data_IF_662366616460
#
_entry.id   IF_662366616460
#
_cell.length_a   1.000
_cell.length_b   1.000
_cell.length_c   1.000
_cell.angle_alpha   90.00
_cell.angle_beta   90.00
_cell.angle_gamma   90.00
#
_symmetry.space_group_name_H-M   'P 1'
#
loop_
_entity.id
_entity.type
_entity.pdbx_description
1 polymer ?
#
# COMPACT_ATOMS: atom_id res chain seq x y z
N UNK A 1 -4.16 -65.64 -27.14
CA UNK A 1 -4.08 -64.37 -26.72
C UNK A 1 -5.04 -64.68 -25.26
N UNK A 2 -4.23 -64.70 -24.10
CA UNK A 2 -4.58 -65.31 -22.57
C UNK A 2 -3.60 -65.37 -22.06
N UNK A 3 -2.46 -64.32 -21.74
CA UNK A 3 -1.61 -64.35 -20.54
C UNK A 3 -1.04 -62.73 -19.90
N UNK A 4 -2.01 -62.06 -20.37
CA UNK A 4 -1.34 -60.41 -19.69
C UNK A 4 -1.95 -60.55 -18.53
N UNK A 5 -3.63 -61.01 -18.55
CA UNK A 5 -4.34 -60.67 -16.91
C UNK A 5 -4.03 -61.27 -15.68
N UNK A 6 -2.24 -62.38 -15.54
CA UNK A 6 -2.15 -62.21 -14.62
C UNK A 6 -0.97 -61.85 -13.21
N UNK A 7 -0.60 -60.43 -13.95
CA UNK A 7 0.49 -59.83 -13.73
C UNK A 7 -0.08 -58.63 -12.78
N UNK A 8 -1.08 -58.56 -12.49
CA UNK A 8 -1.92 -57.46 -12.09
C UNK A 8 -2.18 -57.19 -10.56
N UNK A 9 -2.54 -58.36 -10.35
CA UNK A 9 -3.14 -59.07 -9.31
C UNK A 9 -2.18 -59.45 -7.79
N UNK A 10 -1.23 -59.37 -8.57
CA UNK A 10 -0.15 -59.79 -7.48
C UNK A 10 0.97 -58.58 -6.81
N UNK A 11 0.34 -57.47 -7.35
CA UNK A 11 1.18 -56.12 -6.45
C UNK A 11 0.51 -55.47 -5.72
N UNK A 12 -0.74 -56.10 -5.10
CA UNK A 12 -2.32 -55.12 -4.70
C UNK A 12 -1.95 -56.00 -3.45
N UNK A 13 -1.39 -56.82 -2.79
CA UNK A 13 -1.29 -57.25 -1.77
C UNK A 13 -0.31 -56.97 -0.82
N UNK A 14 0.87 -56.76 -1.38
CA UNK A 14 1.76 -55.86 -0.09
C UNK A 14 1.83 -54.75 0.29
N UNK A 15 0.91 -53.97 0.59
CA UNK A 15 0.78 -52.63 1.04
C UNK A 15 -0.27 -52.71 2.65
N UNK A 16 -0.67 -53.85 3.15
CA UNK A 16 -1.86 -54.40 4.23
C UNK A 16 -0.89 -55.07 5.23
N UNK A 17 0.15 -54.46 5.47
CA UNK A 17 0.31 -54.43 7.32
C UNK A 17 1.80 -53.58 7.38
N UNK A 18 1.59 -52.39 8.38
CA UNK A 18 2.16 -51.90 8.99
C UNK A 18 1.43 -50.84 9.91
N UNK A 19 0.28 -51.40 11.07
CA UNK A 19 0.32 -50.58 11.93
C UNK A 19 1.44 -51.08 12.94
N UNK A 20 1.95 -49.89 13.00
CA UNK A 20 2.81 -50.03 14.38
C UNK A 20 2.15 -48.47 15.14
N UNK A 21 1.56 -48.69 15.78
CA UNK A 21 0.73 -48.15 16.81
C UNK A 21 2.05 -47.21 17.93
N UNK A 22 2.67 -46.33 16.91
CA UNK A 22 3.63 -45.26 18.09
C UNK A 22 2.47 -43.76 18.51
N UNK A 23 1.95 -44.07 19.59
CA UNK A 23 1.48 -42.62 20.12
C UNK A 23 2.74 -41.76 20.18
N UNK A 24 2.87 -41.57 19.11
CA UNK A 24 3.47 -40.05 19.08
C UNK A 24 2.88 -39.03 19.15
N UNK A 25 3.21 -38.21 20.15
CA UNK A 25 2.68 -36.95 20.73
C UNK A 25 3.21 -36.24 19.59
N UNK A 26 1.88 -35.68 18.65
CA UNK A 26 2.07 -34.80 17.55
C UNK A 26 1.88 -33.38 18.71
N UNK A 27 2.90 -33.02 18.96
CA UNK A 27 3.48 -31.77 19.32
C UNK A 27 3.04 -31.08 17.53
N UNK A 28 2.09 -30.37 17.76
CA UNK A 28 1.57 -29.70 16.80
C UNK A 28 2.66 -28.26 17.04
N UNK A 29 3.44 -28.06 16.83
CA UNK A 29 4.18 -26.91 16.49
C UNK A 29 3.52 -26.08 15.20
N UNK A 30 2.67 -25.21 15.85
CA UNK A 30 1.83 -24.41 15.06
C UNK A 30 3.13 -23.65 15.32
N UNK A 31 3.76 -23.63 14.05
CA UNK A 31 4.69 -22.56 13.75
C UNK A 31 3.67 -20.89 13.54
N UNK A 32 3.77 -20.85 14.58
CA UNK A 32 3.34 -19.22 14.72
C UNK A 32 4.39 -18.58 13.96
N UNK A 33 3.97 -18.49 12.11
CA UNK A 33 4.50 -17.01 11.92
C UNK A 33 4.57 -15.96 12.71
N UNK A 34 5.30 -15.63 13.27
CA UNK A 34 5.29 -13.94 14.18
C UNK A 34 5.02 -13.31 12.53
N UNK A 35 4.47 -13.04 12.53
CA UNK A 35 3.98 -11.78 11.68
C UNK A 35 4.49 -10.62 12.35
N UNK A 36 6.02 -10.27 11.54
CA UNK A 36 6.80 -8.89 12.34
C UNK A 36 5.53 -8.29 11.50
N UNK A 37 4.97 -7.43 12.85
CA UNK A 37 3.91 -6.32 12.76
C UNK A 37 4.86 -5.27 12.29
N UNK A 38 4.50 -4.81 10.75
CA UNK A 38 5.22 -3.57 10.54
C UNK A 38 4.49 -2.41 11.29
N UNK A 39 6.18 -1.99 11.63
CA UNK A 39 6.07 -0.81 12.52
C UNK A 39 5.71 0.37 11.30
N UNK A 40 4.88 0.54 11.45
CA UNK A 40 4.84 1.76 10.30
C UNK A 40 4.14 3.62 11.23
N UNK A 41 4.88 4.01 11.27
CA UNK A 41 5.30 5.64 11.90
C UNK A 41 4.64 6.64 11.44
N UNK A 42 3.66 6.48 10.16
CA UNK A 42 2.58 7.66 9.42
C UNK A 42 1.47 6.42 9.65
N UNK A 43 1.36 5.40 10.21
CA UNK A 43 -0.30 4.85 10.37
C UNK A 43 -1.03 5.66 10.51
N UNK A 44 -2.66 5.74 10.44
CA UNK A 44 -3.80 6.31 10.89
C UNK A 44 -3.75 8.16 10.36
N UNK A 45 -2.56 8.27 9.69
CA UNK A 45 -2.24 9.83 9.33
C UNK A 45 -2.42 9.97 7.77
N UNK A 46 -3.20 11.02 7.27
CA UNK A 46 -3.80 11.37 5.97
C UNK A 46 -2.91 12.95 5.83
N UNK A 47 -2.67 13.41 4.88
CA UNK A 47 -1.90 13.95 4.29
C UNK A 47 -2.79 14.88 3.20
N UNK A 48 -3.05 16.23 2.91
CA UNK A 48 -2.78 16.44 1.67
C UNK A 48 -1.92 17.19 0.58
N UNK A 49 -2.04 16.97 -0.63
CA UNK A 49 -0.78 17.79 -1.28
C UNK A 49 -1.21 19.01 -1.47
N UNK A 50 -0.11 19.73 -1.27
CA UNK A 50 -0.16 21.38 -1.87
C UNK A 50 0.37 21.27 -3.36
N UNK A 51 0.45 22.52 -3.86
CA UNK A 51 0.43 22.99 -4.82
C UNK A 51 0.77 24.29 -4.89
N UNK A 52 1.77 24.67 -5.72
CA UNK A 52 2.11 26.07 -6.10
C UNK A 52 1.24 26.69 -6.72
N UNK A 53 0.75 28.09 -5.97
CA UNK A 53 -0.24 29.19 -7.47
C UNK A 53 1.09 29.86 -8.13
N UNK A 54 -0.04 30.78 -8.88
CA UNK A 54 0.84 31.29 -9.28
C UNK A 54 1.80 32.76 -9.25
N UNK A 55 1.68 32.91 -8.16
CA UNK A 55 2.59 33.47 -6.70
C UNK A 55 3.55 32.82 -6.06
N UNK A 56 3.62 31.40 -6.53
CA UNK A 56 4.32 30.31 -5.99
C UNK A 56 4.10 29.90 -4.77
N UNK A 57 2.92 30.58 -4.00
CA UNK A 57 2.35 30.27 -2.62
C UNK A 57 1.67 28.85 -2.72
N UNK A 58 2.01 28.13 -2.00
CA UNK A 58 1.80 26.92 -1.73
C UNK A 58 0.07 26.68 -0.90
N UNK A 59 -0.66 25.90 -1.62
CA UNK A 59 -2.48 26.08 -1.27
C UNK A 59 -2.89 24.42 -2.00
N UNK A 60 -3.78 24.40 -1.07
CA UNK A 60 -4.35 23.00 -1.30
C UNK A 60 -5.78 23.52 -2.20
N UNK A 61 -5.88 22.16 -3.40
CA UNK A 61 -6.78 22.57 -4.83
C UNK A 61 -7.83 21.29 -3.96
N UNK A 62 -8.95 21.93 -4.22
CA UNK A 62 -10.05 20.97 -4.68
C UNK A 62 -10.87 20.93 -5.80
N UNK A 63 -10.42 19.28 -5.75
CA UNK A 63 -10.51 19.05 -7.68
C UNK A 63 -12.07 18.30 -7.54
N UNK A 64 -12.71 18.83 -8.89
CA UNK A 64 -14.22 17.47 -8.99
C UNK A 64 -14.18 16.25 -9.23
N UNK A 65 -15.37 16.07 -8.34
CA UNK A 65 -15.93 15.01 -8.20
C UNK A 65 -17.53 14.75 -9.21
N UNK A 66 -17.72 13.04 -9.23
CA UNK A 66 -18.66 13.22 -9.61
C UNK A 66 -19.85 14.10 -8.78
N UNK A 67 -21.17 13.69 -9.54
CA UNK A 67 -22.06 14.67 -8.86
C UNK A 67 -21.88 16.21 -8.53
N UNK A 68 -21.21 16.88 -8.64
CA UNK A 68 -20.45 18.38 -8.50
C UNK A 68 -19.72 18.41 -7.18
N UNK A 69 -19.52 17.69 -6.30
CA UNK A 69 -18.80 17.56 -5.16
C UNK A 69 -17.06 17.50 -5.41
N UNK A 70 -16.92 18.62 -4.13
CA UNK A 70 -14.92 18.44 -4.99
C UNK A 70 -14.26 17.80 -3.53
N UNK A 71 -13.58 17.27 -3.83
CA UNK A 71 -12.11 16.80 -3.15
C UNK A 71 -10.60 17.09 -3.21
N UNK A 72 -10.07 17.16 -2.09
CA UNK A 72 -8.62 16.71 -2.26
C UNK A 72 -7.91 16.10 -1.93
N UNK A 73 -6.59 16.35 -3.22
CA UNK A 73 -5.76 14.87 -3.30
C UNK A 73 -4.82 14.99 -2.30
N UNK A 74 -4.86 13.52 -1.66
CA UNK A 74 -4.29 12.83 -0.43
C UNK A 74 -3.60 11.87 -0.56
N UNK A 75 -2.84 11.45 0.63
CA UNK A 75 -2.66 10.11 0.36
C UNK A 75 -2.64 9.79 2.07
N UNK A 76 -3.35 8.71 2.30
CA UNK A 76 -3.68 8.14 3.29
C UNK A 76 -2.60 6.85 3.70
N UNK A 77 -2.30 7.07 4.94
CA UNK A 77 -1.16 5.85 5.43
C UNK A 77 -2.03 4.76 6.54
N UNK A 78 -2.25 3.61 6.30
CA UNK A 78 -2.76 2.67 7.23
C UNK A 78 -1.67 1.96 7.42
N UNK A 79 -1.74 0.48 8.58
CA UNK A 79 -1.07 -0.30 9.12
C UNK A 79 -0.31 -0.68 8.25
N UNK A 80 -0.47 -1.33 6.96
CA UNK A 80 0.08 -1.88 6.08
C UNK A 80 -0.46 -1.56 4.50
N UNK A 81 -0.66 0.08 4.07
CA UNK A 81 -0.80 0.08 2.90
C UNK A 81 -0.58 1.78 3.13
N UNK A 82 -0.35 2.22 1.83
CA UNK A 82 -1.01 3.86 1.38
C UNK A 82 -1.75 3.56 0.92
N UNK A 83 -2.79 4.51 0.56
CA UNK A 83 -3.90 4.45 -0.28
C UNK A 83 -3.38 5.98 -0.80
N UNK A 84 -3.02 6.27 -2.36
CA UNK A 84 -2.87 7.69 -2.79
C UNK A 84 -3.61 8.11 -4.41
N UNK A 85 -3.83 9.15 -3.66
CA UNK A 85 -5.52 9.58 -4.17
C UNK A 85 -5.03 10.80 -4.79
N UNK A 86 -3.63 11.27 -5.09
CA UNK A 86 -3.38 11.98 -6.23
C UNK A 86 -4.41 12.39 -7.82
N UNK A 87 -4.92 10.71 -8.10
CA UNK A 87 -6.36 11.17 -8.76
C UNK A 87 -6.95 10.50 -8.01
N UNK A 88 -7.90 11.58 -7.66
CA UNK A 88 -8.74 11.73 -6.26
C UNK A 88 -10.02 10.84 -6.92
N UNK A 89 -10.22 10.61 -8.31
CA UNK A 89 -11.46 9.99 -9.43
C UNK A 89 -11.27 8.14 -8.98
N UNK A 90 -9.93 7.31 -8.89
CA UNK A 90 -8.78 6.58 -9.23
C UNK A 90 -7.90 6.79 -8.27
N UNK A 91 -8.10 6.53 -6.66
CA UNK A 91 -6.90 6.01 -5.72
C UNK A 91 -6.26 4.99 -6.19
N UNK A 92 -4.82 5.10 -5.72
CA UNK A 92 -3.89 3.80 -5.90
C UNK A 92 -3.81 3.33 -4.62
N UNK A 93 -3.76 2.02 -4.58
CA UNK A 93 -3.59 1.44 -3.39
C UNK A 93 -2.22 0.60 -3.63
N UNK A 94 -1.37 1.07 -2.63
CA UNK A 94 0.20 0.21 -2.20
C UNK A 94 -0.15 -0.29 -0.72
N UNK A 95 0.12 -1.81 -1.41
CA UNK A 95 0.81 -2.65 0.10
C UNK A 95 2.43 -2.63 0.34
N UNK A 96 2.40 -2.27 1.58
CA UNK A 96 4.21 -1.75 2.42
C UNK A 96 4.37 -3.29 3.13
N UNK A 97 5.73 -3.55 1.98
CA UNK A 97 6.40 -5.01 2.70
C UNK A 97 7.05 -4.72 3.40
N UNK A 98 7.71 -3.60 3.18
CA UNK A 98 8.73 -2.86 4.04
C UNK A 98 9.25 -1.56 4.48
N UNK A 99 9.84 -0.94 5.98
CA UNK A 99 9.63 -0.01 5.86
C UNK A 99 11.07 0.21 6.61
N UNK A 100 11.83 1.65 5.54
CA UNK A 100 13.80 1.71 6.02
C UNK A 100 13.55 2.86 6.66
N UNK A 101 13.48 2.99 8.14
CA UNK A 101 13.81 4.69 8.57
C UNK A 101 15.68 4.68 8.30
N UNK A 102 16.32 6.09 7.84
CA UNK A 102 17.65 5.98 7.88
C UNK A 102 17.53 7.65 8.42
N UNK A 103 18.11 8.00 9.67
CA UNK A 103 17.72 9.33 9.99
C UNK A 103 16.30 9.80 9.85
N UNK A 104 16.06 11.39 9.27
CA UNK A 104 14.92 11.62 9.34
C UNK A 104 13.91 10.95 8.03
N UNK A 105 15.01 10.27 7.23
CA UNK A 105 13.80 9.31 6.08
C UNK A 105 13.35 8.27 6.36
N UNK A 106 12.29 8.32 5.58
CA UNK A 106 11.19 6.77 5.84
C UNK A 106 11.49 6.21 4.47
N UNK A 107 11.77 4.78 4.13
CA UNK A 107 11.72 4.23 2.55
C UNK A 107 10.78 3.36 2.83
N UNK A 108 9.39 3.81 2.28
CA UNK A 108 8.45 2.61 1.77
C UNK A 108 8.32 1.42 1.01
N UNK A 109 9.19 0.37 1.03
CA UNK A 109 8.75 -0.71 -0.10
C UNK A 109 7.62 -0.90 -0.59
N UNK A 110 7.15 -0.79 -1.63
CA UNK A 110 5.38 -0.82 -1.97
C UNK A 110 5.41 -1.70 -3.20
N UNK A 111 4.07 -2.30 -3.40
CA UNK A 111 3.77 -3.38 -4.28
C UNK A 111 2.67 -2.59 -4.79
N UNK A 112 1.76 -3.39 -5.78
CA UNK A 112 0.44 -2.89 -6.06
C UNK A 112 -0.73 -3.95 -5.80
N UNK A 113 0.07 -5.08 -5.24
CA UNK A 113 -0.35 -6.94 -5.07
C UNK A 113 0.03 -6.96 -3.94
N UNK A 114 -1.10 -7.60 -3.13
CA UNK A 114 -0.92 -8.06 -1.48
C UNK A 114 0.80 -8.95 -1.35
N UNK A 115 1.17 -10.08 -2.22
CA UNK A 115 2.05 -10.93 -2.07
C UNK A 115 3.02 -10.67 -3.01
N UNK A 116 3.04 -9.16 -4.01
CA UNK A 116 3.64 -9.06 -5.46
C UNK A 116 5.57 -8.78 -4.52
N UNK A 117 6.21 -9.20 -5.62
CA UNK A 117 7.76 -8.28 -5.23
C UNK A 117 7.28 -6.90 -5.04
N UNK A 118 8.45 -5.91 -4.25
CA UNK A 118 8.31 -4.70 -3.93
C UNK A 118 8.66 -3.82 -5.58
N UNK A 119 7.98 -3.42 -6.26
CA UNK A 119 7.97 -2.32 -7.38
C UNK A 119 8.27 -1.20 -7.37
N UNK A 120 8.12 -0.31 -6.22
CA UNK A 120 8.47 0.81 -6.15
C UNK A 120 8.97 1.43 -4.49
N UNK A 121 9.63 2.30 -4.38
CA UNK A 121 10.03 3.17 -3.18
C UNK A 121 9.53 4.48 -2.90
N UNK A 122 8.55 4.64 -1.94
CA UNK A 122 8.53 5.98 -1.23
C UNK A 122 9.37 6.79 -0.37
N UNK A 123 10.31 7.72 -0.77
CA UNK A 123 10.94 8.02 0.15
C UNK A 123 10.41 9.41 1.02
N UNK A 124 10.44 9.68 1.74
CA UNK A 124 9.75 10.39 2.95
C UNK A 124 10.51 10.92 3.83
N UNK A 125 10.44 12.55 4.36
CA UNK A 125 10.11 13.07 5.42
C UNK A 125 9.14 13.62 6.25
N UNK A 126 9.30 13.32 7.19
CA UNK A 126 8.15 13.94 8.22
C UNK A 126 8.33 15.22 9.43
N UNK A 127 8.25 15.95 9.03
CA UNK A 127 8.73 17.23 9.77
C UNK A 127 7.05 17.46 10.74
N UNK A 128 7.04 17.00 11.52
CA UNK A 128 6.07 16.97 12.63
C UNK A 128 5.86 18.61 13.47
N UNK A 129 6.75 19.30 13.34
CA UNK A 129 6.62 21.09 13.78
C UNK A 129 5.75 21.53 13.39
N UNK A 130 5.70 21.13 11.53
CA UNK A 130 5.33 22.05 10.59
C UNK A 130 4.12 21.03 10.01
N UNK A 131 3.78 20.15 10.74
CA UNK A 131 2.44 18.76 9.81
C UNK A 131 2.91 18.89 8.23
N UNK A 132 3.67 19.32 8.04
CA UNK A 132 4.32 19.05 6.86
C UNK A 132 5.05 17.32 6.28
N UNK A 133 4.76 16.76 5.31
CA UNK A 133 5.34 15.81 4.68
C UNK A 133 5.98 16.02 3.48
N UNK A 134 7.25 15.50 3.11
CA UNK A 134 8.22 15.73 1.88
C UNK A 134 7.90 13.86 1.14
N UNK A 135 7.73 14.18 0.11
CA UNK A 135 7.85 12.81 -0.82
C UNK A 135 8.84 13.51 -1.76
N UNK A 136 10.04 12.11 -1.94
CA UNK A 136 11.16 12.98 -2.85
C UNK A 136 10.93 11.72 -4.18
N UNK A 137 10.72 12.51 -5.09
CA UNK A 137 10.61 11.57 -6.26
C UNK A 137 11.56 12.28 -7.53
N UNK A 138 12.86 10.85 -7.59
CA UNK A 138 13.47 10.86 -8.26
C UNK A 138 14.41 13.00 -7.95
N UNK A 139 14.37 13.92 -9.08
CA UNK A 139 14.97 15.25 -8.58
C UNK A 139 13.61 16.05 -8.83
N UNK A 140 12.78 15.82 -7.88
CA UNK A 140 11.61 16.76 -7.27
C UNK A 140 11.31 16.40 -5.95
N UNK A 141 10.97 17.34 -5.33
CA UNK A 141 10.20 17.22 -4.03
C UNK A 141 8.28 17.57 -4.20
N UNK A 142 8.09 16.74 -3.51
CA UNK A 142 6.43 16.93 -3.60
C UNK A 142 5.81 17.23 -2.08
N UNK A 143 5.42 18.68 -1.38
CA UNK A 143 5.53 18.80 -0.58
C UNK A 143 3.75 18.20 0.17
N UNK A 144 3.73 17.58 1.01
CA UNK A 144 2.00 17.27 1.90
C UNK A 144 2.07 18.29 3.22
N UNK A 145 0.51 18.53 3.33
CA UNK A 145 -0.05 19.10 4.70
C UNK A 145 -0.97 17.94 5.11
N UNK A 146 0.26 17.19 6.39
CA UNK A 146 -1.04 16.38 7.57
C UNK A 146 -2.25 17.38 7.71
N UNK A 147 -3.63 16.36 7.69
CA UNK A 147 -4.90 16.80 7.91
C UNK A 147 -5.21 17.96 8.89
N UNK A 148 -4.36 17.56 10.12
CA UNK A 148 -4.40 18.35 11.33
C UNK A 148 -4.00 19.85 10.70
N UNK A 149 -3.73 20.10 9.52
CA UNK A 149 -2.54 21.09 9.71
C UNK A 149 -2.91 22.25 8.57
N UNK A 150 -4.16 21.50 7.98
CA UNK A 150 -5.04 21.95 6.59
C UNK A 150 -5.71 23.23 6.41
N UNK A 151 -6.03 23.99 8.08
CA UNK A 151 -7.37 24.88 8.54
C UNK A 151 -5.94 25.82 8.08
N UNK A 152 -4.60 25.92 8.38
CA UNK A 152 -3.43 26.92 8.01
C UNK A 152 -2.94 27.22 6.21
N UNK A 153 -3.41 26.68 5.60
CA UNK A 153 -2.91 26.64 4.23
C UNK A 153 -4.40 27.06 3.46
N UNK A 154 -4.23 27.91 2.23
CA UNK A 154 -5.44 28.97 1.59
C UNK A 154 -6.18 27.74 0.83
N UNK A 155 -7.20 27.45 0.70
CA UNK A 155 -7.98 26.13 0.04
C UNK A 155 -8.20 26.92 -1.66
N UNK A 156 -8.23 26.73 -2.79
CA UNK A 156 -8.90 26.61 -3.97
C UNK A 156 -9.48 26.06 -4.87
N UNK A 157 -11.04 26.01 -5.35
CA UNK A 157 -11.42 25.04 -5.82
C UNK A 157 -10.73 24.86 -7.61
N UNK A 158 -10.56 24.22 -8.13
CA UNK A 158 -9.92 24.40 -9.49
C UNK A 158 -11.46 23.91 -10.18
N UNK A 159 -11.85 24.58 -11.09
CA UNK A 159 -12.82 24.67 -11.62
C UNK A 159 -12.27 23.80 -13.13
N UNK A 160 -12.14 23.08 -13.32
CA UNK A 160 -11.89 22.64 -14.94
C UNK A 160 -13.14 23.77 -16.12
N UNK A 161 -12.23 24.07 -16.48
CA UNK A 161 -12.59 25.27 -17.58
C UNK A 161 -13.02 24.09 -18.59
N UNK A 162 -14.41 23.94 -18.52
CA UNK A 162 -14.80 23.14 -19.78
C UNK A 162 -15.10 23.94 -21.61
N UNK A 163 -14.11 24.81 -21.21
CA UNK A 163 -14.25 25.41 -22.59
C UNK A 163 -13.49 24.98 -23.70
N UNK A 164 -13.03 24.28 -23.44
CA UNK A 164 -12.08 23.31 -24.20
C UNK A 164 -12.25 22.12 -25.29
N UNK A 165 -13.90 21.76 -24.52
CA UNK A 165 -14.49 20.44 -25.01
C UNK A 165 -15.46 20.74 -26.30
N UNK A 166 -15.88 21.78 -26.95
CA UNK A 166 -16.54 22.30 -27.82
C UNK A 166 -15.33 22.17 -29.39
N UNK A 167 -14.88 21.30 -30.03
CA UNK A 167 -15.05 20.83 -31.05
C UNK A 167 -15.61 19.54 -31.57
#
# INVERSE_FOLDING_TARGET
MVKIYYFISACLLLFACNNNNKEGNVNDTINDTIVERLNNPLAGKKFYYLEKDKTGTLILKKYPQFEGDFEMQKIIFTDSMLIDGWNVMEPSEWYVSKIIQKDTILSYYVNMEPFGSAKDTFRLQYDKEKGKLYMFVENNTITLIDSLYSDRVKIKKNFLNIEHIKR
#
